data_IF_480045408276
#
_entry.id   IF_480045408276
#
_cell.length_a   1.000
_cell.length_b   1.000
_cell.length_c   1.000
_cell.angle_alpha   90.00
_cell.angle_beta   90.00
_cell.angle_gamma   90.00
#
_symmetry.space_group_name_H-M   'P 1'
#
loop_
_entity.id
_entity.type
_entity.pdbx_description
1 polymer ?
#
# COMPACT_ATOMS: atom_id res chain seq x y z
N UNK A 1 -1.04 4.00 -16.09
CA UNK A 1 -1.94 2.98 -17.01
C UNK A 1 -2.22 3.27 -18.34
N UNK A 2 -3.59 4.32 -18.09
CA UNK A 2 -3.86 4.80 -19.47
C UNK A 2 -3.35 4.87 -20.88
N UNK A 3 -2.22 5.38 -20.55
CA UNK A 3 -1.12 5.84 -22.14
C UNK A 3 -0.46 4.45 -22.32
N UNK A 4 -0.18 3.39 -21.38
CA UNK A 4 0.57 2.29 -21.71
C UNK A 4 -0.34 0.85 -22.11
N UNK A 5 -1.46 1.30 -21.36
CA UNK A 5 -2.49 0.66 -21.93
C UNK A 5 -3.07 0.70 -23.42
N UNK A 6 -2.84 2.33 -23.79
CA UNK A 6 -3.57 2.70 -25.06
C UNK A 6 -2.60 2.14 -26.19
N UNK A 7 -0.81 2.42 -25.99
CA UNK A 7 0.47 1.75 -26.53
C UNK A 7 0.72 0.24 -26.47
N UNK A 8 -0.46 -0.35 -26.00
CA UNK A 8 -0.89 -1.78 -26.16
C UNK A 8 0.48 -2.84 -24.98
N UNK A 9 0.94 -2.19 -24.33
CA UNK A 9 2.27 -2.32 -23.35
C UNK A 9 1.98 -3.15 -22.77
N UNK A 10 0.57 -3.65 -21.92
CA UNK A 10 -0.14 -4.50 -21.18
C UNK A 10 -1.36 -5.11 -21.76
N UNK A 11 -1.45 -6.43 -21.93
CA UNK A 11 -2.69 -6.89 -22.09
C UNK A 11 -3.39 -7.68 -20.62
N UNK A 12 -4.35 -8.12 -20.85
CA UNK A 12 -5.28 -8.76 -19.58
C UNK A 12 -5.24 -8.37 -18.75
N UNK A 13 -5.41 -6.81 -18.07
CA UNK A 13 -6.20 -6.18 -17.54
C UNK A 13 -6.85 -6.93 -16.46
N UNK A 14 -6.86 -7.52 -15.42
CA UNK A 14 -7.11 -8.09 -14.16
C UNK A 14 -7.22 -7.00 -13.06
N UNK A 15 -8.74 -6.90 -12.82
CA UNK A 15 -8.92 -6.16 -11.49
C UNK A 15 -8.32 -6.79 -10.42
N UNK A 16 -7.58 -7.47 -9.90
CA UNK A 16 -7.53 -8.33 -8.39
C UNK A 16 -8.06 -7.19 -7.42
N UNK A 17 -8.58 -8.03 -6.39
CA UNK A 17 -8.92 -7.04 -5.11
C UNK A 17 -8.13 -6.19 -4.58
N UNK A 18 -6.58 -6.64 -4.93
CA UNK A 18 -5.53 -5.84 -4.31
C UNK A 18 -4.34 -4.96 -4.99
N UNK A 19 -4.18 -5.16 -6.15
CA UNK A 19 -3.87 -4.90 -7.35
C UNK A 19 -3.94 -5.14 -8.69
N UNK A 20 -4.38 -3.78 -9.35
CA UNK A 20 -4.49 -4.09 -10.88
C UNK A 20 -3.13 -5.16 -11.62
N UNK A 21 -3.58 -6.44 -12.00
CA UNK A 21 -2.77 -7.51 -12.26
C UNK A 21 -2.91 -7.16 -14.13
N UNK A 22 -1.91 -6.91 -14.92
CA UNK A 22 -1.58 -7.08 -16.29
C UNK A 22 -0.61 -7.97 -16.43
N UNK A 23 -1.15 -8.79 -18.09
CA UNK A 23 0.09 -9.52 -18.35
C UNK A 23 1.17 -8.59 -19.36
N UNK A 24 2.18 -8.80 -19.54
CA UNK A 24 3.04 -7.88 -20.61
C UNK A 24 3.03 -8.72 -21.99
N UNK A 25 2.65 -8.08 -22.77
CA UNK A 25 2.82 -8.67 -24.29
C UNK A 25 4.16 -9.50 -24.45
N UNK A 26 4.13 -10.65 -25.17
CA UNK A 26 5.04 -11.61 -25.21
C UNK A 26 6.22 -11.23 -25.63
N UNK A 27 5.92 -10.19 -27.26
CA UNK A 27 6.66 -9.64 -27.92
C UNK A 27 7.78 -9.07 -27.24
N UNK A 28 6.49 -7.45 -26.06
CA UNK A 28 7.22 -6.74 -25.21
C UNK A 28 8.41 -7.23 -24.25
N UNK A 29 7.98 -8.71 -23.82
CA UNK A 29 8.97 -9.43 -23.02
C UNK A 29 10.09 -9.44 -23.60
N UNK A 30 9.96 -10.07 -24.70
CA UNK A 30 10.99 -11.01 -25.74
C UNK A 30 12.00 -9.41 -25.56
N UNK A 31 11.16 -8.62 -26.35
CA UNK A 31 12.50 -6.96 -26.74
C UNK A 31 13.04 -6.66 -24.84
N UNK A 32 12.47 -6.86 -23.68
CA UNK A 32 12.89 -6.49 -22.64
C UNK A 32 13.89 -7.42 -22.19
N UNK A 33 13.92 -8.82 -22.46
CA UNK A 33 14.97 -9.91 -22.36
C UNK A 33 16.39 -9.39 -23.14
N UNK A 34 15.79 -9.27 -24.57
CA UNK A 34 17.04 -8.88 -25.45
C UNK A 34 18.26 -7.68 -25.04
N UNK A 35 17.08 -6.61 -24.93
CA UNK A 35 17.98 -5.30 -24.14
C UNK A 35 18.55 -5.70 -22.65
N UNK A 36 17.63 -6.44 -22.14
CA UNK A 36 18.62 -6.31 -20.85
C UNK A 36 19.53 -7.52 -20.62
N UNK A 37 19.51 -8.35 -21.52
CA UNK A 37 20.56 -9.73 -21.07
C UNK A 37 21.93 -9.36 -20.95
N UNK A 38 22.46 -7.62 -20.63
CA UNK A 38 23.76 -7.76 -20.58
C UNK A 38 24.38 -6.99 -18.95
N UNK A 39 22.46 -6.12 -18.51
CA UNK A 39 22.46 -6.03 -17.07
C UNK A 39 21.68 -6.81 -16.53
N UNK A 40 21.21 -7.85 -16.55
CA UNK A 40 20.22 -8.33 -15.40
C UNK A 40 20.42 -10.16 -15.40
N UNK A 41 20.60 -10.44 -14.26
CA UNK A 41 20.64 -12.16 -14.87
C UNK A 41 20.15 -12.66 -13.02
N UNK A 42 19.23 -13.68 -13.93
CA UNK A 42 18.66 -15.03 -12.73
C UNK A 42 19.91 -15.58 -12.22
N UNK A 43 19.57 -15.96 -10.79
CA UNK A 43 21.17 -16.53 -10.06
C UNK A 43 20.40 -17.66 -9.26
N UNK A 44 20.48 -18.64 -9.47
CA UNK A 44 20.12 -20.67 -9.59
C UNK A 44 20.72 -20.94 -8.24
N UNK A 45 21.93 -20.74 -8.50
CA UNK A 45 23.50 -21.64 -7.96
C UNK A 45 24.59 -20.51 -7.17
N UNK A 46 25.27 -20.02 -6.51
CA UNK A 46 25.99 -19.32 -5.66
C UNK A 46 27.49 -19.47 -6.61
N UNK A 47 27.76 -20.83 -7.36
CA UNK A 47 28.77 -20.71 -8.31
C UNK A 47 28.53 -20.45 -9.60
N UNK A 48 27.53 -20.08 -10.06
CA UNK A 48 27.49 -19.12 -11.41
C UNK A 48 28.39 -18.01 -11.72
N UNK A 49 28.93 -17.88 -12.86
CA UNK A 49 29.44 -16.86 -12.97
C UNK A 49 29.02 -15.78 -13.45
N UNK A 50 28.81 -14.43 -13.16
CA UNK A 50 28.11 -13.42 -13.20
C UNK A 50 29.24 -12.28 -14.36
N UNK A 51 28.49 -12.15 -15.28
CA UNK A 51 29.39 -11.14 -15.99
C UNK A 51 29.98 -9.79 -15.84
N UNK A 52 30.78 -8.88 -16.16
CA UNK A 52 31.03 -7.69 -15.14
C UNK A 52 29.42 -6.58 -15.17
N UNK A 53 29.29 -6.33 -16.31
CA UNK A 53 28.11 -5.62 -17.05
C UNK A 53 26.76 -5.89 -15.91
N UNK A 54 26.56 -6.34 -15.31
CA UNK A 54 25.47 -6.96 -14.56
C UNK A 54 25.21 -6.33 -13.40
N UNK A 55 24.07 -5.72 -13.14
CA UNK A 55 23.20 -4.57 -12.45
C UNK A 55 22.22 -4.93 -11.75
N UNK A 56 21.48 -6.09 -11.92
CA UNK A 56 20.37 -6.18 -11.56
C UNK A 56 20.40 -8.00 -11.37
N UNK A 57 20.32 -8.09 -10.08
CA UNK A 57 20.49 -9.69 -9.76
C UNK A 57 19.25 -10.06 -9.19
N UNK A 58 19.14 -11.55 -9.74
CA UNK A 58 17.19 -11.70 -8.90
C UNK A 58 17.76 -13.55 -8.34
N UNK A 59 17.67 -13.72 -7.33
CA UNK A 59 18.25 -15.05 -6.84
C UNK A 59 16.71 -15.87 -6.47
N UNK A 60 16.66 -16.72 -7.05
CA UNK A 60 15.92 -17.81 -6.78
C UNK A 60 15.41 -19.10 -5.80
N UNK A 61 16.81 -19.50 -5.60
CA UNK A 61 17.56 -20.72 -5.21
C UNK A 61 17.85 -19.68 -3.80
N UNK A 62 17.63 -20.65 -2.75
CA UNK A 62 18.55 -19.89 -1.43
C UNK A 62 19.12 -21.52 -0.61
N UNK A 63 18.91 -22.51 -1.36
CA UNK A 63 20.34 -23.91 -0.50
C UNK A 63 21.16 -24.02 -0.58
N UNK A 64 21.94 -23.00 0.01
CA UNK A 64 23.29 -22.82 0.01
C UNK A 64 23.71 -21.96 1.47
N UNK A 65 25.06 -22.22 2.17
CA UNK A 65 25.55 -21.75 3.19
C UNK A 65 25.72 -20.54 2.83
N UNK A 66 25.47 -20.05 3.80
CA UNK A 66 25.62 -18.31 3.87
C UNK A 66 27.41 -17.43 3.36
N UNK A 67 28.14 -18.82 3.65
CA UNK A 67 29.75 -18.76 3.23
C UNK A 67 29.47 -18.15 1.75
N UNK A 68 28.83 -19.24 0.85
CA UNK A 68 28.85 -19.27 -0.17
C UNK A 68 28.01 -18.03 -0.85
N UNK A 69 26.70 -17.53 0.07
CA UNK A 69 26.59 -16.70 -0.83
C UNK A 69 26.97 -14.81 -0.56
N UNK A 70 27.83 -15.21 0.42
CA UNK A 70 29.11 -14.39 0.88
C UNK A 70 30.18 -13.92 -0.13
N UNK A 71 30.35 -15.12 0.01
CA UNK A 71 31.31 -14.80 -1.65
C UNK A 71 31.26 -14.42 -2.59
N UNK A 72 30.16 -15.03 -3.40
CA UNK A 72 29.20 -14.59 -4.68
C UNK A 72 29.14 -13.19 -4.42
N UNK A 73 28.76 -12.75 -3.72
CA UNK A 73 28.09 -11.10 -2.81
C UNK A 73 28.97 -9.94 -3.29
N UNK A 74 29.96 -11.10 -2.58
CA UNK A 74 31.24 -10.05 -2.71
C UNK A 74 31.82 -9.59 -3.67
N UNK A 75 31.57 -9.80 -5.26
CA UNK A 75 32.25 -9.78 -6.09
C UNK A 75 30.94 -8.60 -6.96
N UNK A 76 29.97 -8.58 -6.40
CA UNK A 76 28.41 -7.43 -6.81
C UNK A 76 28.73 -5.79 -6.49
N UNK A 77 30.09 -5.47 -6.41
CA UNK A 77 29.73 -4.55 -5.52
C UNK A 77 28.64 -3.25 -6.58
N UNK A 78 28.89 -3.22 -7.30
CA UNK A 78 27.86 -2.83 -8.61
C UNK A 78 26.38 -2.68 -8.89
N UNK A 79 26.32 -3.52 -7.94
CA UNK A 79 24.64 -3.68 -8.18
C UNK A 79 23.63 -2.03 -7.92
N UNK A 80 22.77 -2.58 -8.71
CA UNK A 80 21.46 -1.33 -8.90
C UNK A 80 20.37 -2.28 -8.00
N UNK A 81 20.03 -3.47 -8.83
CA UNK A 81 19.04 -4.05 -8.39
C UNK A 81 19.89 -5.60 -7.49
N UNK A 82 19.00 -6.02 -6.26
CA UNK A 82 19.10 -7.02 -5.57
C UNK A 82 17.52 -7.88 -4.99
N UNK A 83 17.62 -8.58 -5.82
CA UNK A 83 15.83 -9.43 -5.18
C UNK A 83 16.54 -10.88 -4.85
N UNK A 84 15.93 -10.86 -3.75
CA UNK A 84 15.87 -12.24 -2.70
C UNK A 84 14.30 -12.62 -2.19
N UNK A 85 13.61 -12.76 -3.35
CA UNK A 85 12.23 -13.35 -2.82
C UNK A 85 12.12 -14.52 -2.31
N UNK A 86 11.13 -14.84 -1.38
CA UNK A 86 11.17 -16.07 -0.53
C UNK A 86 12.59 -16.75 -0.02
N UNK A 87 13.03 -16.38 0.78
CA UNK A 87 14.05 -16.45 2.01
C UNK A 87 13.84 -17.45 2.64
N UNK A 88 12.31 -18.54 2.75
CA UNK A 88 12.16 -18.49 4.19
C UNK A 88 12.86 -19.77 4.77
N UNK A 89 14.02 -20.68 3.84
CA UNK A 89 14.82 -21.26 3.98
C UNK A 89 16.61 -20.81 3.69
N UNK A 90 16.72 -19.84 3.16
CA UNK A 90 17.62 -18.78 2.94
C UNK A 90 18.85 -18.37 3.92
N UNK A 91 19.92 -18.04 3.42
CA UNK A 91 20.66 -17.21 4.46
C UNK A 91 20.24 -15.86 4.56
N UNK A 92 19.73 -16.00 5.80
CA UNK A 92 18.66 -14.90 6.38
C UNK A 92 18.95 -14.03 7.50
N UNK A 93 20.54 -14.44 8.88
CA UNK A 93 20.96 -13.91 9.02
C UNK A 93 20.97 -12.40 9.13
N UNK A 94 20.58 -11.80 10.44
CA UNK A 94 20.79 -9.80 9.83
C UNK A 94 22.24 -9.70 9.65
N UNK A 95 23.50 -10.66 10.23
CA UNK A 95 24.90 -10.38 9.36
C UNK A 95 24.99 -10.56 8.50
N UNK A 96 24.29 -11.62 7.62
CA UNK A 96 25.14 -11.66 6.40
C UNK A 96 23.62 -10.63 5.51
N UNK A 97 22.38 -10.14 6.21
CA UNK A 97 22.01 -8.82 5.44
C UNK A 97 22.93 -7.98 5.17
N UNK A 98 23.19 -7.37 6.58
CA UNK A 98 24.10 -6.39 6.53
C UNK A 98 25.76 -6.31 5.61
N UNK A 99 26.22 -7.28 6.20
CA UNK A 99 27.45 -7.42 5.23
C UNK A 99 27.25 -7.64 3.12
N UNK A 100 25.80 -8.01 3.49
CA UNK A 100 25.25 -7.34 1.83
C UNK A 100 25.28 -5.76 1.45
N UNK A 101 24.86 -5.17 2.50
CA UNK A 101 23.93 -3.95 2.44
C UNK A 101 25.64 -2.87 2.36
N UNK A 102 26.18 -3.27 3.25
CA UNK A 102 27.40 -2.73 3.35
C UNK A 102 28.47 -2.74 1.59
N UNK A 103 28.17 -3.68 1.20
CA UNK A 103 29.05 -3.66 -0.30
C UNK A 103 28.28 -2.56 -1.54
N UNK A 104 26.79 -2.95 -0.92
CA UNK A 104 25.92 -2.14 -2.37
C UNK A 104 25.47 -0.70 -1.95
N UNK A 105 26.69 -0.18 -2.58
CA UNK A 105 26.18 1.49 -1.76
C UNK A 105 25.66 2.24 -2.92
N UNK A 106 25.58 1.31 -4.11
CA UNK A 106 24.82 1.67 -5.76
C UNK A 106 23.23 1.68 -5.35
N UNK A 107 22.71 0.96 -4.49
CA UNK A 107 21.60 -0.03 -4.63
C UNK A 107 20.37 0.92 -4.85
N UNK A 108 19.62 0.45 -5.51
CA UNK A 108 18.43 1.46 -5.94
C UNK A 108 16.64 0.87 -5.63
N UNK A 109 17.11 -0.70 -6.01
CA UNK A 109 15.87 -1.81 -5.48
C UNK A 109 16.77 -2.75 -4.32
N UNK A 110 15.92 -2.55 -3.33
CA UNK A 110 16.14 -3.94 -2.52
C UNK A 110 15.17 -4.88 -2.17
N UNK A 111 14.71 -6.13 -2.84
CA UNK A 111 13.49 -6.97 -1.91
C UNK A 111 14.11 -8.07 -1.15
N UNK A 112 13.74 -8.19 0.14
CA UNK A 112 13.69 -9.09 0.71
C UNK A 112 12.50 -10.01 1.44
N UNK A 113 11.25 -9.65 0.02
CA UNK A 113 10.37 -10.07 0.34
C UNK A 113 10.19 -11.57 1.11
N UNK A 114 9.52 -12.05 2.23
CA UNK A 114 9.34 -13.27 2.84
C UNK A 114 10.57 -14.13 3.43
N UNK A 115 11.34 -13.16 3.88
CA UNK A 115 12.58 -13.55 4.92
C UNK A 115 11.80 -13.94 6.19
N UNK A 116 13.01 -14.39 7.02
CA UNK A 116 12.67 -14.97 8.51
C UNK A 116 13.38 -13.49 9.21
N UNK A 117 13.54 -12.50 8.68
CA UNK A 117 14.69 -11.19 9.68
C UNK A 117 13.74 -11.13 10.72
N UNK A 118 14.05 -10.94 11.88
CA UNK A 118 13.60 -10.43 13.42
C UNK A 118 13.76 -8.96 13.46
N UNK A 119 15.10 -8.82 12.73
CA UNK A 119 15.43 -7.23 12.91
C UNK A 119 16.28 -6.84 11.09
N UNK A 120 15.48 -5.39 10.91
CA UNK A 120 16.70 -4.94 9.43
C UNK A 120 17.52 -4.06 9.63
N UNK A 121 19.05 -4.61 9.29
CA UNK A 121 19.79 -4.11 10.00
C UNK A 121 20.25 -2.68 9.92
N UNK A 122 20.54 -1.41 11.19
CA UNK A 122 20.62 -0.53 11.42
C UNK A 122 21.49 -0.02 9.35
N UNK A 123 22.17 -0.75 9.09
CA UNK A 123 22.57 -0.18 7.74
C UNK A 123 22.34 0.18 6.90
N UNK A 124 21.29 -0.37 6.72
CA UNK A 124 19.76 -0.02 5.65
C UNK A 124 20.14 1.84 5.48
N UNK A 125 20.25 2.57 6.66
CA UNK A 125 19.72 4.36 6.51
C UNK A 125 21.24 4.34 5.73
N UNK A 126 22.22 4.06 4.82
CA UNK A 126 23.13 4.15 4.34
C UNK A 126 22.90 4.07 3.04
N UNK A 127 22.36 3.67 2.38
CA UNK A 127 21.57 3.00 0.98
C UNK A 127 21.23 4.67 0.51
N UNK A 128 21.96 5.50 0.26
CA UNK A 128 21.61 7.15 -0.16
C UNK A 128 20.45 6.93 -1.18
N UNK A 129 20.82 5.99 -2.32
CA UNK A 129 20.03 5.65 -3.73
C UNK A 129 19.28 4.66 -3.67
N UNK A 130 18.49 4.04 -2.92
CA UNK A 130 17.56 3.25 -2.29
C UNK A 130 16.27 4.04 -2.96
N UNK A 131 15.51 3.18 -4.00
CA UNK A 131 13.80 4.24 -4.05
C UNK A 131 12.89 3.26 -4.05
N UNK A 132 13.18 1.52 -3.77
CA UNK A 132 12.38 0.66 -3.64
C UNK A 132 12.99 -0.40 -2.78
N UNK A 133 12.23 -0.44 -0.94
CA UNK A 133 12.29 -1.37 -0.63
C UNK A 133 11.15 -2.18 -0.17
N UNK A 134 11.20 -4.00 -0.28
CA UNK A 134 10.38 -4.57 -0.35
C UNK A 134 10.83 -5.57 0.57
N UNK A 135 9.88 -5.76 2.03
CA UNK A 135 10.08 -6.49 3.28
C UNK A 135 8.90 -7.26 3.58
N UNK A 136 8.27 -7.20 2.29
CA UNK A 136 6.48 -7.66 2.81
C UNK A 136 6.70 -9.17 3.26
N UNK A 137 5.74 -9.86 3.88
CA UNK A 137 5.54 -11.38 3.95
C UNK A 137 6.83 -11.86 4.98
N UNK A 138 7.23 -11.03 5.95
CA UNK A 138 8.53 -11.33 6.78
C UNK A 138 7.39 -12.07 7.97
N UNK A 139 7.11 -12.57 8.49
CA UNK A 139 6.76 -13.48 9.52
C UNK A 139 7.03 -12.92 11.28
N UNK A 140 8.79 -12.76 11.16
CA UNK A 140 9.42 -12.77 12.25
C UNK A 140 9.64 -11.08 12.60
N UNK A 141 9.45 -10.20 11.62
CA UNK A 141 9.92 -9.26 11.33
C UNK A 141 9.34 -8.13 13.01
N UNK A 142 9.89 -7.86 13.64
CA UNK A 142 9.79 -7.43 15.12
C UNK A 142 9.60 -5.38 14.73
N UNK A 143 11.04 -5.46 14.15
CA UNK A 143 11.43 -4.07 14.73
C UNK A 143 12.21 -3.47 13.12
N UNK A 144 11.93 -2.31 12.94
CA UNK A 144 12.76 -1.41 11.65
C UNK A 144 13.63 -0.17 12.21
N UNK A 145 14.42 -0.70 11.98
CA UNK A 145 15.58 0.72 12.62
C UNK A 145 15.21 2.13 12.24
N UNK A 146 15.61 2.70 13.08
CA UNK A 146 15.07 4.17 12.72
C UNK A 146 16.14 4.87 11.89
N UNK A 147 17.05 4.28 11.70
CA UNK A 147 18.30 4.56 10.74
C UNK A 147 17.01 4.88 9.22
N UNK A 148 16.23 4.09 8.72
CA UNK A 148 15.41 3.44 7.96
C UNK A 148 14.91 4.68 7.12
N UNK A 149 14.44 6.12 8.42
CA UNK A 149 13.98 7.13 7.63
C UNK A 149 15.20 7.87 7.36
N UNK A 150 16.45 7.75 7.33
CA UNK A 150 17.21 8.51 6.73
C UNK A 150 17.56 8.06 4.94
N UNK A 151 16.57 7.23 4.25
CA UNK A 151 16.52 6.81 3.41
C UNK A 151 15.37 8.55 2.31
N UNK A 152 16.05 9.45 2.13
CA UNK A 152 15.05 10.45 1.38
C UNK A 152 14.77 10.06 0.18
N UNK A 153 15.80 9.34 -0.57
CA UNK A 153 15.32 8.93 -1.57
C UNK A 153 14.24 7.99 -2.28
N UNK A 154 13.78 6.78 -1.20
CA UNK A 154 12.81 6.19 -1.28
C UNK A 154 11.30 6.51 -1.20
N UNK A 155 11.00 5.85 -2.19
CA UNK A 155 9.69 5.63 -3.34
C UNK A 155 8.68 4.87 -2.97
N UNK A 156 9.27 3.48 -2.80
CA UNK A 156 8.37 2.68 -2.43
C UNK A 156 9.01 2.25 -1.26
N UNK A 157 7.84 1.43 0.11
CA UNK A 157 8.02 0.84 1.15
C UNK A 157 6.92 -0.18 1.02
N UNK A 158 7.31 -1.66 1.33
CA UNK A 158 6.32 -2.70 1.24
C UNK A 158 6.83 -2.91 2.61
N UNK A 159 5.36 -3.61 3.39
CA UNK A 159 5.50 -3.81 4.68
C UNK A 159 4.46 -5.09 5.14
N UNK A 160 3.38 -5.21 3.75
CA UNK A 160 2.12 -6.22 4.47
C UNK A 160 2.45 -7.60 4.16
N UNK A 161 1.87 -7.87 5.02
CA UNK A 161 2.23 -9.61 5.96
C UNK A 161 3.09 -9.69 6.60
N UNK A 162 3.71 -8.23 7.54
CA UNK A 162 4.71 -7.93 8.55
C UNK A 162 3.52 -7.97 9.91
N UNK A 163 2.77 -8.77 10.53
CA UNK A 163 1.97 -8.48 11.40
C UNK A 163 2.61 -8.90 12.53
N UNK A 164 4.12 -9.05 12.75
CA UNK A 164 4.26 -8.52 14.02
C UNK A 164 5.42 -7.53 13.92
N UNK A 165 5.43 -6.48 13.63
CA UNK A 165 6.10 -4.99 13.39
C UNK A 165 5.38 -4.36 15.09
N UNK A 166 5.96 -4.31 15.90
CA UNK A 166 5.88 -4.02 17.53
C UNK A 166 6.16 -2.22 17.39
N UNK A 167 7.19 -1.82 16.83
CA UNK A 167 7.49 -0.66 16.43
C UNK A 167 7.89 0.14 15.14
N UNK A 168 6.82 1.07 15.05
CA UNK A 168 7.58 1.83 13.50
C UNK A 168 8.65 2.85 13.86
N UNK A 169 9.35 2.84 13.15
CA UNK A 169 10.39 4.32 13.04
C UNK A 169 10.13 5.44 14.10
N UNK A 170 10.72 6.59 14.45
CA UNK A 170 9.91 7.35 14.83
C UNK A 170 10.45 8.54 14.51
N UNK A 171 10.96 9.00 13.62
CA UNK A 171 10.85 10.16 12.85
C UNK A 171 10.85 10.30 11.35
N UNK A 172 9.49 9.34 10.73
CA UNK A 172 9.49 9.09 9.43
C UNK A 172 9.25 10.12 8.76
N UNK A 173 8.76 11.36 9.21
CA UNK A 173 8.77 12.65 8.52
C UNK A 173 9.96 12.74 7.40
N UNK A 174 11.30 12.30 7.52
CA UNK A 174 12.36 12.44 6.85
C UNK A 174 12.22 12.13 5.65
N UNK A 175 11.80 10.83 5.12
CA UNK A 175 11.53 10.08 4.26
C UNK A 175 10.70 10.71 2.96
N UNK A 176 10.65 11.69 2.56
CA UNK A 176 9.88 13.11 1.77
C UNK A 176 10.00 12.49 0.63
N UNK A 177 10.34 11.47 -0.35
CA UNK A 177 9.55 10.85 -1.67
C UNK A 177 9.20 9.95 -1.62
N UNK A 178 8.75 9.33 -0.41
CA UNK A 178 7.85 8.05 -0.45
C UNK A 178 6.86 8.53 -0.95
N UNK A 179 6.20 7.56 -1.88
CA UNK A 179 5.16 7.79 -3.08
C UNK A 179 3.99 6.34 -2.40
N UNK A 180 4.52 5.13 -2.05
CA UNK A 180 4.04 4.58 -1.82
C UNK A 180 4.40 3.31 -0.72
N UNK A 181 3.29 3.41 0.42
CA UNK A 181 3.70 2.75 1.27
C UNK A 181 2.57 1.53 1.35
N UNK A 182 2.69 0.27 1.86
CA UNK A 182 1.94 -0.68 2.26
C UNK A 182 2.23 -1.29 3.40
N UNK A 183 1.47 -0.81 4.77
CA UNK A 183 1.72 -0.61 5.97
C UNK A 183 1.28 -1.82 6.82
N UNK A 184 2.11 -2.93 7.11
CA UNK A 184 1.39 -3.71 8.85
C UNK A 184 1.93 -3.25 9.98
N UNK A 185 1.52 -3.49 11.41
CA UNK A 185 2.03 -3.38 12.05
C UNK A 185 0.99 -3.76 13.72
N UNK A 186 1.35 -4.03 14.31
CA UNK A 186 1.08 -4.37 15.75
C UNK A 186 0.68 -2.86 16.62
N UNK A 187 0.99 -2.08 16.42
CA UNK A 187 0.76 -0.52 17.02
C UNK A 187 -0.64 -0.77 17.45
N UNK A 188 -0.57 0.30 18.58
CA UNK A 188 -2.60 0.74 18.58
C UNK A 188 -2.85 1.79 17.95
N UNK A 189 -2.05 1.93 17.70
CA UNK A 189 -1.97 4.08 16.90
C UNK A 189 -0.96 4.19 16.11
N UNK A 190 -0.82 4.58 14.82
CA UNK A 190 -0.07 5.19 14.14
C UNK A 190 0.20 7.25 14.48
N UNK A 191 -0.32 7.87 15.44
CA UNK A 191 0.45 9.09 15.97
C UNK A 191 1.89 9.23 16.40
N UNK A 192 2.39 10.17 16.16
CA UNK A 192 3.70 10.49 16.68
C UNK A 192 5.19 9.96 15.81
N UNK A 193 4.77 9.24 14.86
CA UNK A 193 5.63 8.52 13.27
C UNK A 193 6.04 9.70 12.04
N UNK A 194 5.15 10.95 12.53
CA UNK A 194 5.46 11.86 11.46
C UNK A 194 4.54 11.24 9.85
N UNK A 195 4.02 10.27 9.78
CA UNK A 195 3.39 10.13 8.67
C UNK A 195 2.40 11.58 8.05
N UNK A 196 1.99 12.03 8.73
CA UNK A 196 1.14 13.42 8.18
C UNK A 196 2.21 14.56 7.17
N UNK A 197 3.64 14.06 7.15
CA UNK A 197 4.75 14.84 6.50
C UNK A 197 4.78 14.21 5.10
N UNK A 198 4.22 13.10 4.87
CA UNK A 198 4.37 12.46 3.49
C UNK A 198 3.75 13.35 2.60
N UNK A 199 4.13 14.34 2.13
CA UNK A 199 3.31 14.83 0.89
C UNK A 199 3.68 14.67 -0.10
N UNK A 200 4.61 13.83 -0.69
CA UNK A 200 4.52 12.84 -1.68
C UNK A 200 3.98 12.25 -1.85
N UNK A 201 3.86 11.09 -0.88
CA UNK A 201 2.71 9.96 -0.67
C UNK A 201 1.16 10.43 -1.50
N UNK A 202 1.36 9.21 -2.64
CA UNK A 202 0.26 8.97 -3.47
C UNK A 202 -0.43 7.84 -2.88
N UNK A 203 -0.21 6.91 -2.30
CA UNK A 203 -0.68 5.34 -2.13
C UNK A 203 -0.18 5.35 -0.45
N UNK A 204 -1.39 4.52 0.11
CA UNK A 204 -1.31 4.24 1.50
C UNK A 204 -2.21 3.08 1.93
N UNK A 205 -1.41 2.14 1.46
CA UNK A 205 -2.41 0.94 2.12
C UNK A 205 -1.96 0.32 3.99
N UNK A 206 -3.01 0.23 4.99
CA UNK A 206 -3.16 0.09 6.01
C UNK A 206 -3.69 -1.24 6.13
N UNK A 207 -2.74 -2.70 6.17
CA UNK A 207 -3.43 -4.12 5.68
C UNK A 207 -2.82 -4.99 7.36
N UNK A 208 -3.96 -5.90 7.98
CA UNK A 208 -4.01 -6.91 8.82
C UNK A 208 -2.96 -6.09 9.82
N UNK A 209 -3.52 -4.75 10.53
CA UNK A 209 -3.16 -4.08 11.42
C UNK A 209 -4.33 -4.93 12.79
N UNK A 210 -4.12 -6.03 13.33
CA UNK A 210 -5.19 -6.49 14.53
C UNK A 210 -5.19 -5.84 15.75
N UNK A 211 -4.16 -4.68 15.55
CA UNK A 211 -4.65 -3.77 16.97
C UNK A 211 -4.60 -2.79 16.94
N UNK A 212 -4.62 -2.39 15.90
CA UNK A 212 -4.64 -0.74 15.13
C UNK A 212 -6.32 -0.02 15.92
N UNK A 213 -6.03 0.83 16.97
CA UNK A 213 -7.54 1.72 16.88
C UNK A 213 -7.76 2.60 15.84
N UNK A 214 -6.39 3.56 15.81
CA UNK A 214 -6.65 4.70 15.58
C UNK A 214 -5.40 4.67 14.11
N UNK A 215 -5.94 5.84 13.46
CA UNK A 215 -4.87 6.55 12.44
C UNK A 215 -3.56 7.20 12.90
N UNK A 216 -3.57 8.09 12.22
CA UNK A 216 -3.08 9.26 12.63
C UNK A 216 -3.90 10.51 12.64
N UNK A 217 -3.62 11.67 13.19
CA UNK A 217 -3.82 12.75 12.81
C UNK A 217 -3.25 13.53 12.30
N UNK A 218 -4.13 14.67 11.30
CA UNK A 218 -3.39 15.55 10.20
C UNK A 218 -2.95 14.95 8.59
N UNK A 219 -4.26 13.84 8.39
CA UNK A 219 -4.33 12.97 7.02
C UNK A 219 -4.60 13.78 5.64
N UNK A 220 -5.37 14.62 6.21
CA UNK A 220 -5.83 16.01 5.46
C UNK A 220 -4.09 16.93 4.89
N UNK A 221 -2.91 16.98 5.57
CA UNK A 221 -1.87 17.48 5.26
C UNK A 221 -0.74 16.62 3.65
N UNK A 222 -1.82 15.12 3.68
CA UNK A 222 -1.14 14.60 2.46
C UNK A 222 -2.02 15.05 1.23
N UNK A 223 -1.29 15.77 0.40
CA UNK A 223 -2.02 16.86 -0.51
C UNK A 223 -1.83 15.43 -1.72
N UNK A 224 -1.00 14.94 -1.79
CA UNK A 224 -1.05 13.97 -2.96
C UNK A 224 -1.28 12.71 -3.09
N UNK A 225 -1.97 12.16 -1.60
CA UNK A 225 -2.84 10.94 -1.52
C UNK A 225 -3.70 11.09 -2.52
N UNK A 226 -3.69 9.78 -3.04
CA UNK A 226 -5.00 9.75 -4.26
C UNK A 226 -5.95 8.03 -3.82
N UNK A 227 -4.74 7.22 -3.44
CA UNK A 227 -5.47 5.76 -3.09
C UNK A 227 -4.95 5.77 -1.18
N UNK A 228 -6.20 5.06 -0.84
CA UNK A 228 -6.00 5.13 0.71
C UNK A 228 -6.84 3.82 0.88
N UNK A 229 -6.11 2.79 1.79
CA UNK A 229 -6.89 1.55 1.56
C UNK A 229 -6.59 1.17 3.19
N UNK A 230 -7.46 0.68 3.95
CA UNK A 230 -7.43 0.31 5.47
C UNK A 230 -8.60 -1.20 5.39
N UNK A 231 -7.38 -2.38 5.45
CA UNK A 231 -7.86 -3.91 5.51
C UNK A 231 -7.44 -4.55 6.39
N UNK A 232 -8.65 -5.57 6.88
CA UNK A 232 -8.44 -6.03 8.13
C UNK A 232 -7.60 -5.78 9.60
N UNK A 233 -8.27 -4.74 10.15
CA UNK A 233 -8.08 -3.96 10.62
C UNK A 233 -8.99 -3.88 12.13
N UNK A 234 -9.15 -5.16 12.46
CA UNK A 234 -10.81 -5.34 13.37
C UNK A 234 -11.06 -4.82 14.33
N UNK A 235 -9.70 -3.99 15.01
CA UNK A 235 -9.63 -3.13 16.30
C UNK A 235 -10.06 -1.69 15.71
N UNK A 236 -10.07 -1.02 14.90
CA UNK A 236 -9.93 0.45 13.94
C UNK A 236 -11.47 0.87 14.53
N UNK A 237 -11.72 1.70 15.15
CA UNK A 237 -12.83 2.45 15.96
C UNK A 237 -13.36 3.25 15.02
N UNK A 238 -12.77 4.29 14.53
CA UNK A 238 -13.14 5.51 13.52
C UNK A 238 -12.10 6.25 12.55
N UNK A 239 -12.37 6.46 11.68
CA UNK A 239 -11.69 6.75 10.58
C UNK A 239 -10.85 8.50 11.19
N UNK A 240 -9.61 8.97 10.76
CA UNK A 240 -9.39 10.24 10.83
C UNK A 240 -10.10 11.45 10.74
N UNK A 241 -10.53 12.35 11.66
CA UNK A 241 -11.22 13.48 10.93
C UNK A 241 -11.49 14.35 10.02
N UNK A 242 -9.70 14.25 9.77
CA UNK A 242 -9.10 15.19 8.36
C UNK A 242 -9.26 14.09 7.23
N UNK A 243 -10.14 13.29 7.01
CA UNK A 243 -10.19 12.56 5.71
C UNK A 243 -11.12 13.07 4.74
N UNK A 244 -11.68 13.77 5.34
CA UNK A 244 -13.46 14.19 4.02
C UNK A 244 -12.30 15.79 3.32
N UNK A 245 -10.91 15.98 4.19
CA UNK A 245 -10.65 17.30 3.56
C UNK A 245 -8.89 16.98 2.47
N UNK A 246 -9.30 15.74 2.38
CA UNK A 246 -7.88 15.04 1.64
C UNK A 246 -8.69 14.87 -0.26
N UNK A 247 -7.94 16.18 -0.54
CA UNK A 247 -8.56 16.81 -1.48
C UNK A 247 -8.03 15.95 -3.40
N UNK A 248 -7.00 15.14 -2.72
CA UNK A 248 -6.27 14.55 -4.01
C UNK A 248 -6.85 13.11 -3.99
N UNK A 249 -7.79 12.42 -3.02
CA UNK A 249 -7.98 11.06 -2.60
C UNK A 249 -8.92 10.62 -3.75
N UNK A 250 -8.55 9.99 -4.84
CA UNK A 250 -9.38 9.34 -5.61
C UNK A 250 -9.86 8.29 -5.51
N UNK A 251 -9.57 6.97 -4.84
CA UNK A 251 -9.96 6.01 -4.48
C UNK A 251 -9.64 5.35 -2.90
N UNK A 252 -10.93 4.93 -2.49
CA UNK A 252 -11.25 4.62 -0.78
C UNK A 252 -11.24 3.39 -0.95
N UNK A 253 -10.66 2.26 -0.14
CA UNK A 253 -10.93 1.17 0.11
C UNK A 253 -11.23 0.54 1.51
N UNK A 254 -11.90 0.19 2.32
CA UNK A 254 -12.40 -0.05 3.58
C UNK A 254 -12.77 -1.52 3.29
N UNK A 255 -12.24 -2.66 4.30
CA UNK A 255 -12.66 -3.79 3.77
C UNK A 255 -11.92 -4.72 5.56
N UNK A 256 -12.89 -5.71 6.12
CA UNK A 256 -13.20 -6.40 7.64
C UNK A 256 -12.59 -5.61 8.06
N UNK A 257 -13.04 -4.83 8.75
CA UNK A 257 -13.03 -3.75 10.18
C UNK A 257 -14.11 -3.84 10.76
N UNK A 258 -13.63 -4.67 12.05
CA UNK A 258 -15.39 -5.23 12.77
C UNK A 258 -15.85 -4.19 13.58
N UNK A 259 -14.50 -3.29 14.12
CA UNK A 259 -15.45 -2.24 15.03
C UNK A 259 -15.56 -1.20 14.50
N UNK A 260 -15.24 -0.43 13.42
CA UNK A 260 -15.37 0.81 12.65
C UNK A 260 -16.70 0.98 12.19
N UNK A 261 -17.01 2.50 13.11
CA UNK A 261 -18.35 2.85 12.76
C UNK A 261 -18.40 4.18 11.92
N UNK A 262 -18.81 4.43 10.86
CA UNK A 262 -18.59 4.85 10.16
C UNK A 262 -19.99 5.81 10.22
N UNK A 263 -20.90 6.27 10.55
CA UNK A 263 -21.96 6.19 11.42
C UNK A 263 -21.74 7.39 12.60
N UNK A 264 -20.56 7.23 13.51
CA UNK A 264 -20.41 8.09 14.33
C UNK A 264 -19.20 9.07 14.00
N UNK A 265 -20.05 10.42 13.46
CA UNK A 265 -19.63 11.60 13.51
C UNK A 265 -19.01 12.04 14.93
N UNK A 266 -19.13 11.40 15.54
CA UNK A 266 -18.75 12.13 17.58
C UNK A 266 -17.07 12.23 17.51
N UNK A 267 -16.21 12.52 16.67
CA UNK A 267 -15.10 13.68 16.20
C UNK A 267 -15.12 15.01 15.11
N UNK A 268 -16.43 14.86 14.40
CA UNK A 268 -16.85 15.60 13.53
C UNK A 268 -18.01 16.73 14.48
N UNK A 269 -18.01 16.44 15.60
CA UNK A 269 -18.25 17.74 16.83
C UNK A 269 -17.65 18.75 16.07
N UNK A 270 -18.28 19.58 15.35
CA UNK A 270 -18.18 21.07 15.45
C UNK A 270 -17.60 21.45 16.35
N UNK A 271 -16.36 21.90 17.00
CA UNK A 271 -15.97 23.24 17.67
C UNK A 271 -16.39 24.71 16.45
N UNK A 272 -18.10 24.72 16.60
CA UNK A 272 -18.23 25.89 15.69
C UNK A 272 -17.40 26.85 16.63
N UNK A 273 -16.59 27.18 16.56
CA UNK A 273 -15.84 28.88 17.19
C UNK A 273 -15.73 29.75 15.94
N UNK A 274 -16.13 30.25 15.97
CA UNK A 274 -16.11 31.66 14.69
C UNK A 274 -15.84 31.43 13.29
N UNK A 275 -17.22 32.22 12.45
CA UNK A 275 -17.66 32.33 10.98
C UNK A 275 -17.73 31.22 9.99
N UNK A 276 -18.86 31.60 10.02
CA UNK A 276 -19.57 30.58 8.81
C UNK A 276 -19.77 31.12 7.23
N UNK A 277 -19.03 31.93 6.59
CA UNK A 277 -18.86 32.53 5.42
C UNK A 277 -18.23 32.33 4.13
N UNK A 278 -17.16 31.17 4.66
CA UNK A 278 -16.11 30.61 3.53
C UNK A 278 -16.15 29.54 3.16
N UNK A 279 -16.80 28.51 3.52
CA UNK A 279 -16.43 27.07 3.57
C UNK A 279 -17.49 26.47 2.11
N UNK A 280 -16.38 26.61 1.26
CA UNK A 280 -16.59 26.13 -0.26
C UNK A 280 -16.65 24.44 0.57
N UNK A 281 -17.84 23.63 -0.24
CA UNK A 281 -17.99 22.15 -0.45
C UNK A 281 -16.53 21.45 -0.46
N UNK A 282 -15.14 21.61 0.00
CA UNK A 282 -14.37 20.81 -0.47
C UNK A 282 -14.04 19.54 0.04
N UNK A 283 -15.02 18.49 -0.03
CA UNK A 283 -14.49 17.25 0.04
C UNK A 283 -13.30 16.58 -0.89
N UNK A 284 -13.25 16.02 -0.51
CA UNK A 284 -12.70 14.26 -1.57
C UNK A 284 -13.42 14.76 -2.94
N UNK A 285 -13.14 14.04 -3.62
CA UNK A 285 -13.50 13.76 -5.65
C UNK A 285 -13.25 12.45 -5.00
N UNK A 286 -14.11 11.05 -5.14
CA UNK A 286 -13.89 9.90 -4.78
C UNK A 286 -14.12 9.80 -6.46
N UNK A 287 -13.19 8.77 -6.99
CA UNK A 287 -13.66 7.87 -8.68
C UNK A 287 -14.06 6.45 -8.23
N UNK A 288 -13.67 5.86 -7.43
CA UNK A 288 -13.60 4.24 -6.69
C UNK A 288 -14.19 4.54 -5.16
N UNK A 289 -15.32 3.66 -4.54
CA UNK A 289 -15.45 3.17 -3.52
C UNK A 289 -15.59 1.91 -3.20
N UNK A 290 -14.70 1.31 -2.46
CA UNK A 290 -14.90 -0.33 -2.20
C UNK A 290 -15.28 -0.37 -0.59
N UNK A 291 -16.09 -0.97 -0.08
CA UNK A 291 -16.71 -1.10 1.10
C UNK A 291 -17.18 -3.03 1.29
N UNK A 292 -16.12 -3.31 2.53
CA UNK A 292 -16.20 -5.14 2.36
C UNK A 292 -16.21 -5.25 4.23
N UNK A 293 -17.20 -6.15 4.22
CA UNK A 293 -17.52 -6.82 6.14
C UNK A 293 -17.15 -5.76 6.88
N UNK A 294 -18.30 -5.03 6.96
CA UNK A 294 -18.29 -3.71 7.73
C UNK A 294 -19.60 -3.81 8.85
N UNK A 295 -19.58 -5.02 9.55
CA UNK A 295 -20.74 -5.19 10.38
C UNK A 295 -21.57 -4.28 11.47
N UNK A 296 -20.78 -3.26 11.97
CA UNK A 296 -21.55 -1.97 12.16
C UNK A 296 -22.36 -1.35 11.36
N UNK A 297 -21.63 -1.20 9.92
CA UNK A 297 -22.42 -0.63 9.00
C UNK A 297 -23.98 -0.64 9.00
N UNK A 298 -24.66 0.10 9.12
CA UNK A 298 -26.16 0.33 9.26
C UNK A 298 -26.67 0.91 8.00
N UNK A 299 -25.88 2.74 7.90
CA UNK A 299 -26.15 3.14 6.76
C UNK A 299 -24.81 4.24 6.36
N UNK A 300 -24.64 4.22 5.19
CA UNK A 300 -23.89 4.84 4.87
C UNK A 300 -23.72 6.18 4.88
N UNK A 301 -22.52 7.20 5.19
CA UNK A 301 -22.69 7.87 5.62
C UNK A 301 -22.55 9.19 4.32
N UNK A 302 -23.29 10.32 4.41
CA UNK A 302 -23.11 11.23 3.80
C UNK A 302 -22.20 11.42 3.10
N UNK A 303 -21.05 12.24 4.36
CA UNK A 303 -19.93 12.64 4.20
C UNK A 303 -19.04 11.79 3.28
N UNK A 304 -19.39 10.25 3.15
CA UNK A 304 -18.64 10.34 2.55
C UNK A 304 -18.79 9.92 0.66
N UNK A 305 -19.80 10.78 0.08
CA UNK A 305 -20.49 10.63 -1.11
C UNK A 305 -20.67 12.09 -1.41
N UNK A 306 -20.92 13.04 -0.56
CA UNK A 306 -21.41 14.64 -0.86
C UNK A 306 -20.51 14.86 -1.83
N UNK A 307 -19.02 15.17 -1.65
CA UNK A 307 -18.10 15.75 -2.47
C UNK A 307 -17.89 14.98 -3.71
N UNK A 308 -18.26 13.61 -3.77
CA UNK A 308 -17.81 12.88 -4.85
C UNK A 308 -19.38 12.51 -6.31
N UNK A 309 -20.37 13.34 -6.02
CA UNK A 309 -21.45 12.83 -6.84
C UNK A 309 -21.38 12.81 -7.97
N UNK A 310 -20.43 13.72 -8.74
CA UNK A 310 -20.43 14.09 -9.99
C UNK A 310 -18.59 13.35 -10.62
N UNK A 311 -17.90 12.62 -9.33
CA UNK A 311 -16.78 11.78 -10.00
C UNK A 311 -16.96 10.48 -9.60
N UNK A 312 -17.52 9.65 -8.71
CA UNK A 312 -17.52 8.41 -8.25
C UNK A 312 -18.23 7.77 -9.93
N UNK A 313 -17.09 6.89 -10.21
CA UNK A 313 -17.15 5.83 -11.28
C UNK A 313 -17.71 4.52 -10.70
N UNK A 314 -16.76 3.77 -9.71
CA UNK A 314 -16.98 2.79 -9.21
C UNK A 314 -17.54 2.93 -7.96
N UNK A 315 -18.70 2.08 -7.40
CA UNK A 315 -19.04 1.54 -6.09
C UNK A 315 -19.42 0.08 -5.77
N UNK A 316 -18.51 -0.51 -4.82
CA UNK A 316 -18.88 -2.21 -4.58
C UNK A 316 -19.12 -1.65 -2.86
N UNK A 317 -19.93 -2.86 -2.31
CA UNK A 317 -20.77 -2.76 -0.91
C UNK A 317 -20.51 -4.09 -0.91
N UNK A 318 -19.70 -5.53 -0.22
CA UNK A 318 -19.84 -6.52 -0.36
C UNK A 318 -20.01 -7.13 1.54
N UNK A 319 -20.69 -7.84 1.43
CA UNK A 319 -20.63 -8.47 2.97
C UNK A 319 -21.27 -7.68 4.26
N UNK A 320 -22.06 -6.36 4.22
CA UNK A 320 -22.40 -5.73 4.73
C UNK A 320 -23.10 -6.19 5.56
N UNK A 321 -23.69 -6.99 6.87
CA UNK A 321 -24.64 -7.71 6.75
C UNK A 321 -25.66 -6.94 7.31
N UNK A 322 -25.40 -5.91 8.17
CA UNK A 322 -26.15 -4.84 8.65
C UNK A 322 -26.65 -3.51 8.11
N UNK A 323 -26.52 -3.82 7.16
CA UNK A 323 -26.71 -2.06 6.06
C UNK A 323 -28.04 -2.46 5.63
N UNK A 324 -28.70 -1.52 6.08
CA UNK A 324 -30.13 -1.33 6.09
C UNK A 324 -30.91 -0.52 4.95
N UNK A 325 -29.92 0.56 4.69
CA UNK A 325 -30.11 2.15 3.78
C UNK A 325 -28.73 2.53 3.41
N UNK A 326 -29.41 3.02 2.18
CA UNK A 326 -28.60 3.72 1.39
C UNK A 326 -28.83 5.00 1.35
N UNK A 327 -28.43 5.66 1.73
CA UNK A 327 -29.04 6.96 2.30
C UNK A 327 -28.81 8.28 0.99
N UNK A 328 -29.52 8.64 0.06
CA UNK A 328 -29.49 9.53 -0.90
C UNK A 328 -28.81 9.49 -2.05
N UNK A 329 -28.31 8.61 -2.36
CA UNK A 329 -27.70 8.05 -4.03
C UNK A 329 -28.30 8.95 -4.93
N UNK A 330 -28.99 10.34 -4.71
CA UNK A 330 -29.90 10.47 -5.70
C UNK A 330 -28.99 11.26 -6.88
N UNK A 331 -27.91 11.79 -6.79
CA UNK A 331 -27.03 12.67 -7.26
C UNK A 331 -26.08 11.74 -7.97
N UNK A 332 -25.70 10.93 -8.00
CA UNK A 332 -24.26 9.79 -8.43
C UNK A 332 -24.33 9.93 -10.09
N UNK A 333 -24.68 10.82 -10.52
CA UNK A 333 -24.18 10.91 -12.37
C UNK A 333 -23.30 10.40 -13.12
N UNK A 334 -22.11 10.32 -12.80
CA UNK A 334 -21.18 9.47 -13.12
C UNK A 334 -20.53 8.27 -12.84
N UNK A 335 -21.69 7.62 -12.65
CA UNK A 335 -21.29 6.12 -12.00
C UNK A 335 -21.61 5.13 -13.15
N UNK A 336 -20.88 4.45 -13.08
CA UNK A 336 -20.34 3.52 -14.13
C UNK A 336 -20.31 2.33 -13.98
N UNK A 337 -20.15 1.79 -12.60
CA UNK A 337 -20.33 0.41 -12.23
C UNK A 337 -20.92 0.60 -10.42
N UNK A 338 -22.03 -0.34 -10.18
CA UNK A 338 -22.40 -0.26 -8.92
C UNK A 338 -22.50 -1.76 -8.54
N UNK A 339 -22.09 -2.82 -7.69
CA UNK A 339 -21.78 -3.78 -7.24
C UNK A 339 -22.40 -3.60 -5.67
N UNK A 340 -23.35 -4.52 -5.24
CA UNK A 340 -23.82 -4.77 -3.85
C UNK A 340 -23.88 -6.00 -3.80
N UNK A 341 -23.09 -6.96 -2.84
CA UNK A 341 -23.27 -8.39 -2.86
C UNK A 341 -22.97 -8.85 -1.48
N UNK A 342 -24.15 -9.92 -1.55
CA UNK A 342 -23.96 -10.25 0.35
C UNK A 342 -24.32 -9.16 1.05
N UNK A 343 -25.52 -8.78 1.00
CA UNK A 343 -25.79 -7.46 1.81
C UNK A 343 -27.37 -7.79 2.59
N UNK A 344 -27.85 -8.45 3.00
CA UNK A 344 -29.13 -9.26 3.76
C UNK A 344 -30.49 -8.59 3.64
N UNK A 345 -29.70 -7.32 4.75
CA UNK A 345 -31.04 -6.62 5.36
C UNK A 345 -30.99 -5.37 4.24
N UNK A 346 -30.22 -5.34 3.01
CA UNK A 346 -31.06 -4.23 2.36
C UNK A 346 -31.82 -4.04 1.64
N UNK A 347 -33.17 -3.33 2.33
CA UNK A 347 -34.30 -3.69 1.75
C UNK A 347 -35.26 -2.99 0.33
N UNK A 348 -34.18 -1.81 0.08
CA UNK A 348 -34.58 -0.96 -0.67
C UNK A 348 -33.42 -0.61 -1.62
N UNK A 349 -33.08 -0.45 -3.39
CA UNK A 349 -32.05 0.05 -3.61
C UNK A 349 -32.71 1.79 -4.46
N UNK A 350 -32.20 2.97 -4.21
CA UNK A 350 -32.27 3.89 -4.17
C UNK A 350 -33.01 4.04 -5.73
N UNK A 351 -34.39 4.48 -6.17
CA UNK A 351 -35.34 4.74 -7.21
C UNK A 351 -34.35 4.75 -8.81
N UNK A 352 -33.22 5.29 -8.45
CA UNK A 352 -32.41 6.13 -9.65
C UNK A 352 -32.03 4.96 -10.17
N UNK A 353 -31.43 3.88 -9.98
CA UNK A 353 -30.40 3.15 -10.49
C UNK A 353 -30.54 1.93 -11.06
N UNK A 354 -31.89 2.32 -11.69
CA UNK A 354 -32.03 1.02 -12.47
C UNK A 354 -31.82 0.76 -13.42
N UNK A 355 -30.61 1.47 -13.96
CA UNK A 355 -29.68 1.05 -15.32
C UNK A 355 -28.45 0.29 -15.07
N UNK A 356 -28.21 -0.16 -13.99
CA UNK A 356 -27.00 -1.11 -13.18
C UNK A 356 -27.34 -2.34 -12.88
N UNK A 357 -26.44 -3.40 -13.59
CA UNK A 357 -26.58 -4.60 -13.07
C UNK A 357 -25.96 -5.28 -12.02
N UNK A 358 -26.94 -6.21 -11.41
CA UNK A 358 -26.93 -6.67 -9.58
C UNK A 358 -26.23 -7.96 -9.98
N UNK A 359 -25.43 -7.99 -9.69
CA UNK A 359 -25.05 -10.02 -9.42
C UNK A 359 -25.12 -10.22 -8.19
N UNK A 360 -26.27 -11.11 -8.11
CA UNK A 360 -27.43 -11.68 -6.84
C UNK A 360 -25.97 -12.45 -6.28
#
# INVERSE_FOLDING_TARGET
MNDLLSRSFFQDYDLAFFFDAFKILDLLHDIALSVAKNECCIVNTFEQNIAPGIRHVCLTNSDSSEENASKFLGKLGHLRTLRLPNLRNGPTSESFIETCLKRFQHLRMLDLSGSTLEVLPRWIGNLKHLRFLDISNCPNIKKLPNSICKLQNLQTLFLDGCDQIEELPKDMRYMISLRFLLLATKQRDLHGHGLQHFKSLRFLAIYGCENLEYLFDGIQKLTSLHTLWIVDCKKLVSLPHGLKYVAALQSLVIGVCEKLDLSTAQGLKEKEDYNEDYLVDTGFSLQSLYIADLPKLKALPQWLLRGSANTLKNLTITGCENLTTLAEWHNLTSLEKLEIKCCPKLSTLPKTMKRLTIED
#
